data_IF_813924408781
#
_entry.id   IF_813924408781
#
_cell.length_a   1.000
_cell.length_b   1.000
_cell.length_c   1.000
_cell.angle_alpha   90.00
_cell.angle_beta   90.00
_cell.angle_gamma   90.00
#
_symmetry.space_group_name_H-M   'P 1'
#
loop_
_entity.id
_entity.type
_entity.pdbx_description
1 polymer ?
#
# COMPACT_ATOMS: atom_id res chain seq x y z
N UNK A 1 2.35 -80.36 -4.17
CA UNK A 1 3.55 -79.54 -3.92
C UNK A 1 3.07 -78.52 -5.54
N UNK A 2 3.39 -77.06 -5.29
CA UNK A 2 3.62 -76.46 -5.73
C UNK A 2 2.70 -75.72 -7.13
N UNK A 3 2.54 -74.69 -7.33
CA UNK A 3 2.27 -73.48 -6.79
C UNK A 3 1.43 -72.68 -7.65
N UNK A 4 0.39 -71.52 -6.57
CA UNK A 4 -0.27 -70.95 -7.19
C UNK A 4 0.35 -69.48 -7.46
N UNK A 5 0.34 -69.05 -8.93
CA UNK A 5 1.16 -67.65 -9.21
C UNK A 5 -0.14 -66.83 -8.93
N UNK A 6 -0.44 -65.99 -7.91
CA UNK A 6 -1.78 -64.65 -8.80
C UNK A 6 -0.20 -63.37 -8.87
N UNK A 7 -0.53 -62.95 -10.13
CA UNK A 7 -0.04 -61.57 -10.56
C UNK A 7 -0.77 -60.62 -10.05
N UNK A 8 -0.36 -60.18 -8.80
CA UNK A 8 -0.73 -58.61 -8.44
C UNK A 8 -0.19 -57.34 -9.48
N UNK A 9 -0.90 -56.88 -10.16
CA UNK A 9 -0.81 -55.71 -11.08
C UNK A 9 -0.94 -54.40 -9.89
N UNK A 10 0.34 -53.92 -9.77
CA UNK A 10 0.32 -52.44 -8.80
C UNK A 10 -0.01 -51.42 -9.52
N UNK A 11 -0.63 -50.71 -9.07
CA UNK A 11 -1.71 -49.77 -10.08
C UNK A 11 -0.45 -48.38 -9.04
N UNK A 12 -0.19 -48.12 -9.99
CA UNK A 12 1.45 -47.18 -9.12
C UNK A 12 0.65 -45.59 -9.61
N UNK A 13 0.29 -44.74 -8.52
CA UNK A 13 -1.37 -43.31 -8.41
C UNK A 13 0.18 -42.79 -8.63
N UNK A 14 0.65 -42.15 -9.33
CA UNK A 14 1.58 -40.61 -9.45
C UNK A 14 0.73 -39.59 -9.06
N UNK A 15 0.99 -39.29 -7.66
CA UNK A 15 0.81 -37.74 -7.52
C UNK A 15 1.42 -36.82 -8.02
N UNK A 16 1.23 -36.07 -9.43
CA UNK A 16 1.55 -35.39 -9.99
C UNK A 16 1.11 -34.16 -8.46
N UNK A 17 2.46 -33.19 -8.53
CA UNK A 17 2.78 -32.35 -7.22
C UNK A 17 1.93 -31.35 -8.48
N UNK A 18 0.68 -30.49 -8.47
CA UNK A 18 0.18 -29.57 -8.80
C UNK A 18 0.90 -28.27 -8.76
N UNK A 19 2.22 -27.45 -9.14
CA UNK A 19 2.63 -26.72 -8.62
C UNK A 19 1.78 -25.68 -9.00
N UNK A 20 1.38 -24.82 -7.22
CA UNK A 20 0.31 -23.89 -7.64
C UNK A 20 1.09 -22.32 -8.09
N UNK A 21 0.85 -21.99 -9.37
CA UNK A 21 1.56 -20.77 -9.93
C UNK A 21 1.54 -19.88 -8.79
N UNK A 22 2.84 -19.50 -8.26
CA UNK A 22 3.13 -17.94 -7.70
C UNK A 22 2.67 -16.80 -8.04
N UNK A 23 1.49 -16.06 -6.98
CA UNK A 23 0.99 -15.14 -7.50
C UNK A 23 1.86 -14.11 -7.70
N UNK A 24 2.03 -13.69 -9.63
CA UNK A 24 2.64 -12.82 -9.64
C UNK A 24 2.66 -11.54 -9.12
N UNK A 25 3.53 -11.01 -8.20
CA UNK A 25 3.36 -9.42 -7.58
C UNK A 25 2.79 -8.46 -8.21
N UNK A 26 1.42 -8.12 -7.55
CA UNK A 26 0.70 -7.30 -7.81
C UNK A 26 0.93 -5.89 -7.71
N UNK A 27 1.38 -5.40 -8.36
CA UNK A 27 1.64 -3.43 -8.24
C UNK A 27 0.27 -2.68 -8.70
N UNK A 28 0.10 -1.64 -8.79
CA UNK A 28 -0.54 -0.92 -9.06
C UNK A 28 0.09 -0.21 -10.19
N UNK A 29 -0.14 0.13 -11.51
CA UNK A 29 -0.10 0.39 -12.49
C UNK A 29 -0.25 1.78 -12.38
N UNK A 30 0.54 2.47 -13.25
CA UNK A 30 0.50 4.46 -13.27
C UNK A 30 -0.50 4.60 -14.29
N UNK A 31 -1.34 4.88 -14.40
CA UNK A 31 -2.04 5.38 -15.63
C UNK A 31 -1.65 6.95 -15.69
N UNK A 32 -2.95 7.74 -16.52
CA UNK A 32 -2.92 8.91 -17.27
C UNK A 32 -2.35 10.25 -15.58
N UNK A 33 -1.88 11.22 -15.92
CA UNK A 33 -2.28 12.07 -14.84
C UNK A 33 -3.71 12.30 -14.42
N UNK A 34 -3.92 12.60 -13.45
CA UNK A 34 -5.51 12.85 -13.03
C UNK A 34 -5.43 14.21 -12.27
N UNK A 35 -6.63 14.58 -11.34
CA UNK A 35 -6.77 15.80 -10.26
C UNK A 35 -5.89 15.32 -9.23
N UNK A 36 -5.39 16.38 -8.54
CA UNK A 36 -5.13 16.48 -7.43
C UNK A 36 -6.15 16.50 -5.83
N UNK A 37 -6.07 15.54 -5.09
CA UNK A 37 -7.10 16.02 -3.94
C UNK A 37 -6.67 17.39 -3.44
N UNK A 38 -8.10 18.11 -3.11
CA UNK A 38 -7.57 19.64 -2.56
C UNK A 38 -7.01 19.62 -1.31
N UNK A 39 -6.84 18.88 -0.38
CA UNK A 39 -5.39 18.98 1.02
C UNK A 39 -4.49 18.86 0.29
N UNK A 40 -4.46 17.85 -0.25
CA UNK A 40 -2.99 17.39 -0.95
C UNK A 40 -2.59 18.74 -1.66
N UNK A 41 -3.21 19.32 -2.77
CA UNK A 41 -2.79 20.47 -3.20
C UNK A 41 -2.49 21.82 -2.06
N UNK A 42 -3.51 22.05 -1.22
CA UNK A 42 -3.30 22.83 -0.42
C UNK A 42 -1.59 22.61 0.10
N UNK A 43 -1.75 21.24 0.68
CA UNK A 43 -0.55 20.95 1.75
C UNK A 43 0.61 21.58 0.73
N UNK A 44 0.97 20.74 -0.55
CA UNK A 44 2.17 21.07 -1.63
C UNK A 44 2.62 22.82 -1.82
N UNK A 45 1.49 23.71 -1.55
CA UNK A 45 1.72 24.70 -1.74
C UNK A 45 1.85 24.78 -0.74
N UNK A 46 1.20 24.96 0.68
CA UNK A 46 2.73 25.27 2.06
C UNK A 46 3.79 24.85 2.14
N UNK A 47 3.61 23.34 1.75
CA UNK A 47 5.14 22.21 1.98
C UNK A 47 6.08 21.74 0.46
N UNK A 48 6.22 22.76 -0.11
CA UNK A 48 6.71 22.68 -1.67
C UNK A 48 8.16 21.73 -1.87
N UNK A 49 8.75 21.30 -0.33
CA UNK A 49 9.99 20.46 -0.49
C UNK A 49 9.21 19.23 -0.13
N UNK A 50 8.57 18.61 -0.10
CA UNK A 50 7.34 17.90 0.28
C UNK A 50 7.14 17.04 -1.23
N UNK A 51 6.62 17.92 -1.81
CA UNK A 51 5.80 17.36 -3.34
C UNK A 51 6.76 17.81 -4.99
N UNK A 52 8.46 17.14 -4.66
CA UNK A 52 8.96 17.42 -5.86
C UNK A 52 8.79 16.31 -6.87
N UNK A 53 9.24 16.94 -8.15
CA UNK A 53 10.04 15.61 -8.58
C UNK A 53 11.16 14.64 -8.37
N UNK A 54 11.53 13.86 -8.38
CA UNK A 54 12.53 12.80 -7.85
C UNK A 54 12.88 11.39 -9.05
N UNK A 55 13.53 10.62 -8.80
CA UNK A 55 14.31 9.38 -9.58
C UNK A 55 13.17 8.56 -9.07
N UNK A 56 12.42 8.10 -10.24
CA UNK A 56 11.83 6.42 -10.15
C UNK A 56 12.97 5.23 -10.25
N UNK A 57 12.92 4.81 -8.65
CA UNK A 57 13.82 3.57 -8.33
C UNK A 57 13.06 2.18 -8.66
N UNK A 58 13.49 1.17 -8.69
CA UNK A 58 12.82 0.26 -8.96
C UNK A 58 12.17 -0.99 -7.56
N UNK A 59 11.23 -1.55 -7.61
CA UNK A 59 10.56 -1.80 -6.21
C UNK A 59 11.80 -2.60 -5.12
N UNK A 60 11.47 -1.85 -4.02
CA UNK A 60 12.18 -1.97 -2.75
C UNK A 60 11.84 -3.98 -2.53
N UNK A 61 13.66 -4.38 -2.49
CA UNK A 61 13.25 -5.75 -2.31
C UNK A 61 12.87 -5.93 -0.70
N UNK A 62 12.15 -6.87 -0.25
CA UNK A 62 11.05 -6.96 0.60
C UNK A 62 11.93 -7.74 1.83
N UNK A 63 12.88 -7.79 2.44
CA UNK A 63 13.51 -8.30 3.25
C UNK A 63 12.73 -8.47 4.82
N UNK A 64 12.92 -9.45 5.77
CA UNK A 64 12.45 -9.86 7.05
C UNK A 64 12.35 -8.10 7.87
N UNK A 65 13.55 -7.92 7.71
CA UNK A 65 13.48 -6.53 8.36
C UNK A 65 13.14 -4.79 7.77
N UNK A 66 12.57 -5.14 6.34
CA UNK A 66 12.49 -4.15 6.15
C UNK A 66 10.51 -3.87 6.35
N UNK A 67 10.10 -5.31 6.24
CA UNK A 67 8.45 -5.55 6.56
C UNK A 67 8.19 -5.27 8.28
N UNK A 68 9.46 -6.03 8.90
CA UNK A 68 9.21 -5.00 10.34
C UNK A 68 8.96 -3.73 10.54
N UNK A 69 10.20 -3.04 9.73
CA UNK A 69 9.82 -1.60 9.84
C UNK A 69 8.45 -0.84 9.32
N UNK A 70 8.01 -1.68 7.99
CA UNK A 70 6.86 -0.84 7.55
C UNK A 70 5.76 -1.28 8.87
N UNK A 71 6.01 -2.26 9.40
CA UNK A 71 4.91 -2.72 10.51
C UNK A 71 5.27 -1.93 11.75
N UNK A 72 6.33 -1.79 12.00
CA UNK A 72 6.41 -1.01 13.16
C UNK A 72 5.94 0.93 13.11
N UNK A 73 6.70 1.39 11.77
CA UNK A 73 5.90 2.89 11.35
C UNK A 73 4.38 2.73 11.56
N UNK A 74 3.60 1.74 10.96
CA UNK A 74 2.40 1.58 10.68
C UNK A 74 1.97 1.74 12.32
N UNK A 75 1.73 0.77 12.69
CA UNK A 75 1.64 0.50 14.43
C UNK A 75 1.66 1.38 15.63
N UNK A 76 3.30 2.05 15.03
CA UNK A 76 3.39 3.34 15.78
C UNK A 76 2.53 4.39 15.96
N UNK A 77 2.47 4.91 14.59
CA UNK A 77 1.80 5.89 14.05
C UNK A 77 0.13 5.95 14.62
N UNK A 78 0.15 4.88 14.23
CA UNK A 78 -1.36 4.60 14.37
C UNK A 78 -2.08 4.53 16.26
N UNK A 79 -0.90 4.11 17.01
CA UNK A 79 -1.21 4.65 18.41
C UNK A 79 -0.92 5.55 18.79
N UNK A 80 0.17 6.64 18.21
CA UNK A 80 0.31 8.22 18.48
C UNK A 80 -0.64 9.42 18.35
N UNK A 81 -1.50 8.99 17.36
CA UNK A 81 -2.32 9.67 16.89
C UNK A 81 -3.52 9.29 16.98
N UNK A 82 -4.46 10.38 17.65
CA UNK A 82 -5.91 10.21 17.96
C UNK A 82 -6.40 10.66 16.68
N UNK A 83 -7.30 9.89 16.09
CA UNK A 83 -8.51 10.20 15.30
C UNK A 83 -8.94 10.77 15.50
N UNK A 84 -9.11 12.43 14.57
CA UNK A 84 -9.93 13.70 14.97
C UNK A 84 -10.22 14.35 13.19
N UNK A 85 -11.60 14.40 12.86
CA UNK A 85 -11.88 15.36 11.86
C UNK A 85 -11.05 16.82 11.70
N UNK A 86 -10.69 17.26 10.55
CA UNK A 86 -10.15 18.45 10.35
C UNK A 86 -10.92 19.14 10.49
N UNK A 87 -12.13 19.12 10.65
CA UNK A 87 -12.82 19.74 11.10
C UNK A 87 -12.96 20.36 12.34
N UNK A 88 -12.82 19.41 13.51
CA UNK A 88 -13.09 19.51 14.81
C UNK A 88 -11.37 19.50 15.31
N UNK A 89 -10.37 19.64 14.29
CA UNK A 89 -8.87 19.90 14.65
C UNK A 89 -8.51 21.20 14.00
N UNK A 90 -8.91 21.82 12.98
CA UNK A 90 -8.24 23.17 12.88
C UNK A 90 -9.59 23.85 12.25
N UNK A 91 -10.90 23.72 12.30
CA UNK A 91 -11.58 24.13 11.62
C UNK A 91 -12.11 23.89 10.46
N UNK A 92 -11.36 23.33 9.29
CA UNK A 92 -11.25 23.52 8.14
C UNK A 92 -11.69 22.22 7.85
N UNK A 93 -12.71 21.82 6.69
CA UNK A 93 -13.06 20.42 5.62
C UNK A 93 -11.85 20.07 5.71
N UNK A 94 -10.91 19.81 4.86
CA UNK A 94 -10.16 19.30 4.34
C UNK A 94 -8.29 19.76 5.21
N UNK A 95 -7.58 19.37 5.65
CA UNK A 95 -6.21 20.35 5.85
C UNK A 95 -5.16 19.04 6.34
N UNK A 96 -5.07 18.62 5.06
CA UNK A 96 -3.16 17.91 5.33
C UNK A 96 -2.09 18.53 5.82
N UNK A 97 -1.96 17.51 7.03
CA UNK A 97 -0.55 18.22 7.67
C UNK A 97 0.07 17.27 8.63
N UNK A 98 1.36 17.62 8.76
CA UNK A 98 2.12 16.56 9.94
C UNK A 98 1.67 16.99 11.18
N UNK A 99 0.72 15.54 11.87
CA UNK A 99 -0.11 15.82 13.15
C UNK A 99 1.04 15.90 14.20
N UNK A 100 1.87 16.52 14.42
CA UNK A 100 2.80 16.98 15.43
C UNK A 100 1.99 17.45 17.28
N UNK A 101 0.44 17.75 16.46
CA UNK A 101 -0.18 18.01 17.87
C UNK A 101 -0.68 16.16 18.54
N UNK A 102 -0.48 15.28 18.14
CA UNK A 102 -0.85 13.93 18.13
C UNK A 102 -2.89 13.39 17.49
N UNK A 103 -2.89 14.63 16.59
CA UNK A 103 -4.42 14.57 16.26
C UNK A 103 -4.39 14.59 14.63
N UNK A 104 -5.26 14.36 13.37
CA UNK A 104 -5.72 14.03 12.69
C UNK A 104 -6.90 12.81 12.54
N UNK A 105 -6.79 12.87 10.80
CA UNK A 105 -7.43 11.55 10.10
C UNK A 105 -7.15 11.19 8.85
N UNK A 106 -6.91 10.42 8.20
CA UNK A 106 -6.73 9.38 7.05
C UNK A 106 -5.37 9.68 6.85
N UNK A 107 -5.62 10.84 5.90
CA UNK A 107 -4.05 11.51 5.32
C UNK A 107 -3.45 11.90 6.00
N UNK A 108 -3.18 12.70 7.36
CA UNK A 108 -2.31 12.78 8.43
C UNK A 108 -1.53 11.70 9.13
N UNK A 109 -2.10 10.73 9.13
CA UNK A 109 -1.74 9.52 9.54
C UNK A 109 -0.78 9.12 8.16
N UNK A 110 -0.97 9.31 6.80
CA UNK A 110 -0.02 8.59 6.00
C UNK A 110 0.96 9.83 5.56
N UNK A 111 0.40 10.95 5.76
CA UNK A 111 1.96 11.89 5.93
C UNK A 111 2.91 11.81 7.06
N UNK A 112 2.34 10.86 8.03
CA UNK A 112 3.03 11.05 9.12
C UNK A 112 4.07 9.58 8.85
N UNK A 113 3.88 8.93 8.34
CA UNK A 113 4.20 7.34 8.11
C UNK A 113 5.07 7.33 6.71
N UNK A 114 4.91 8.00 5.87
CA UNK A 114 5.30 8.53 4.57
C UNK A 114 6.63 8.86 5.21
N UNK A 115 6.42 10.46 5.80
CA UNK A 115 7.61 10.75 6.92
C UNK A 115 8.54 10.03 7.26
N UNK A 116 8.18 9.25 8.08
CA UNK A 116 9.29 8.23 8.95
C UNK A 116 9.88 7.06 8.33
N UNK A 117 9.25 6.49 7.21
CA UNK A 117 9.82 5.45 6.38
C UNK A 117 10.91 6.21 5.70
N UNK A 118 10.75 7.92 4.53
CA UNK A 118 11.83 8.20 3.88
C UNK A 118 12.64 8.95 4.91
N UNK A 119 12.10 9.05 6.34
CA UNK A 119 13.61 9.76 7.25
C UNK A 119 14.29 8.02 7.07
N UNK A 120 14.11 6.96 7.03
CA UNK A 120 14.73 5.70 7.15
C UNK A 120 15.11 5.53 5.96
N UNK A 121 15.35 5.96 4.83
CA UNK A 121 15.73 5.82 3.81
C UNK A 121 15.14 5.07 2.52
N UNK A 122 13.73 4.88 2.51
CA UNK A 122 12.91 4.87 1.72
C UNK A 122 12.86 5.57 0.71
N UNK A 123 13.24 5.28 -0.45
CA UNK A 123 12.89 6.29 -1.55
C UNK A 123 11.20 7.04 -1.28
N UNK A 124 11.00 8.05 -1.80
CA UNK A 124 9.39 8.94 -2.14
C UNK A 124 8.48 7.93 -3.47
N UNK A 125 9.57 7.48 -4.00
CA UNK A 125 9.37 6.70 -5.54
C UNK A 125 8.66 5.44 -5.01
N UNK A 126 8.52 5.31 -4.15
CA UNK A 126 7.69 3.57 -3.64
C UNK A 126 7.10 3.92 -2.25
N UNK A 127 6.98 5.15 -1.74
CA UNK A 127 6.10 5.30 -0.64
C UNK A 127 4.77 6.36 -1.48
N UNK A 128 3.76 5.63 -1.81
CA UNK A 128 2.60 5.99 -2.49
C UNK A 128 1.35 6.54 -1.85
N UNK A 129 0.98 7.77 -1.90
CA UNK A 129 -0.65 8.18 -1.35
C UNK A 129 -1.49 8.03 -2.33
N UNK A 130 -2.38 7.33 -1.33
CA UNK A 130 -3.28 5.89 -2.45
C UNK A 130 -4.84 6.96 -2.12
N UNK A 131 -5.14 7.02 -2.55
CA UNK A 131 -6.94 6.94 -2.81
C UNK A 131 -7.57 5.63 -2.94
N UNK A 132 -8.73 5.48 -2.03
CA UNK A 132 -9.14 4.35 -2.44
C UNK A 132 -10.51 4.74 -1.69
N UNK A 133 -11.67 4.20 -2.22
CA UNK A 133 -12.68 3.59 -1.66
C UNK A 133 -13.12 2.24 -1.05
N UNK A 134 -13.68 2.46 0.04
CA UNK A 134 -14.48 1.54 0.82
C UNK A 134 -15.37 1.34 1.38
N UNK A 135 -16.21 1.63 2.67
CA UNK A 135 -17.37 1.97 2.90
C UNK A 135 -17.72 3.50 2.46
N UNK A 136 -16.62 4.50 2.96
CA UNK A 136 -16.72 5.65 2.49
C UNK A 136 -14.74 5.79 2.01
N UNK A 137 -15.02 6.83 0.69
CA UNK A 137 -13.68 7.61 0.46
C UNK A 137 -12.51 7.65 1.73
N UNK A 138 -11.27 7.07 1.27
CA UNK A 138 -9.84 6.55 2.39
C UNK A 138 -8.85 7.16 1.73
N UNK A 139 -7.74 7.21 2.47
CA UNK A 139 -6.52 7.76 2.07
C UNK A 139 -5.74 6.83 2.56
N UNK A 140 -4.51 5.92 1.91
CA UNK A 140 -3.60 4.86 2.54
C UNK A 140 -2.34 5.20 2.05
N UNK A 141 -1.69 4.52 2.99
CA UNK A 141 0.04 4.59 2.38
C UNK A 141 0.50 3.08 1.29
N UNK A 142 0.59 3.11 0.03
CA UNK A 142 1.38 2.11 -1.03
C UNK A 142 2.71 2.21 -0.38
N UNK A 143 3.47 0.99 -0.18
CA UNK A 143 4.99 0.68 -0.18
C UNK A 143 5.05 -0.24 -1.26
N UNK A 144 5.99 0.13 -2.28
CA UNK A 144 6.12 -0.97 -3.58
C UNK A 144 7.35 -1.60 -3.34
N UNK A 145 6.83 -2.69 -3.13
CA UNK A 145 7.71 -3.84 -3.03
C UNK A 145 8.06 -4.61 -4.45
N UNK A 146 9.65 -5.93 -3.89
CA UNK A 146 9.60 -6.87 -5.16
C UNK A 146 8.41 -7.84 -5.10
N UNK A 147 7.64 -7.96 -4.14
CA UNK A 147 6.92 -8.66 -3.73
C UNK A 147 5.38 -8.19 -4.18
N UNK A 148 5.21 -6.81 -4.80
CA UNK A 148 4.27 -6.43 -4.79
C UNK A 148 3.77 -5.03 -3.67
N UNK A 149 2.13 -4.50 -4.02
CA UNK A 149 2.48 -3.11 -3.09
C UNK A 149 1.95 -3.67 -1.82
N UNK A 150 2.30 -3.33 -1.20
CA UNK A 150 1.64 -3.35 0.30
C UNK A 150 0.74 -2.00 1.08
N UNK A 151 0.35 -2.11 1.94
CA UNK A 151 -0.75 -1.07 2.14
C UNK A 151 -0.42 -0.57 3.92
N UNK A 152 -0.21 0.40 4.16
CA UNK A 152 -0.60 0.56 5.57
C UNK A 152 -1.59 1.87 5.90
N UNK A 153 -2.33 1.52 6.60
CA UNK A 153 -3.45 1.75 6.81
C UNK A 153 -3.87 2.38 8.39
N UNK A 154 -4.69 3.62 8.95
CA UNK A 154 -4.99 3.98 10.20
C UNK A 154 -6.17 2.95 10.95
N UNK A 155 -6.85 2.62 9.73
CA UNK A 155 -7.64 2.01 10.37
C UNK A 155 -7.36 -0.25 10.86
N UNK A 156 -6.18 -0.23 10.64
CA UNK A 156 -5.96 -1.87 11.56
C UNK A 156 -4.20 -1.17 11.14
N UNK A 157 -3.29 -1.86 12.03
CA UNK A 157 -2.47 -1.95 11.98
C UNK A 157 -1.45 -2.83 11.28
N UNK A 158 -2.02 -3.86 11.22
CA UNK A 158 -1.32 -5.02 9.71
C UNK A 158 -0.99 -4.04 8.36
N UNK A 159 -0.12 -4.62 8.14
CA UNK A 159 0.91 -3.98 6.94
C UNK A 159 0.31 -5.40 5.87
N UNK A 160 -0.80 -4.97 4.87
CA UNK A 160 -1.65 -5.87 3.94
C UNK A 160 -1.03 -5.92 2.76
N UNK A 161 -0.32 -7.03 2.09
CA UNK A 161 -0.64 -6.96 0.59
C UNK A 161 -1.95 -6.30 0.16
N UNK A 162 -1.69 -5.75 -1.58
CA UNK A 162 -2.83 -5.40 -1.87
C UNK A 162 -4.30 -5.78 -2.16
N UNK A 163 -3.82 -7.30 -2.51
CA UNK A 163 -4.56 -8.35 -2.41
C UNK A 163 -5.56 -8.79 -1.56
N UNK A 164 -5.33 -8.23 -0.25
CA UNK A 164 -5.56 -8.94 0.94
C UNK A 164 -6.63 -8.02 1.45
N UNK A 165 -6.74 -6.63 0.61
CA UNK A 165 -7.50 -5.39 0.98
C UNK A 165 -8.94 -5.80 0.04
N UNK A 166 -9.45 -4.62 1.23
CA UNK A 166 -11.18 -4.81 0.33
C UNK A 166 -11.85 -3.28 -0.71
N UNK A 167 -10.65 -2.98 -0.74
CA UNK A 167 -10.39 -1.51 -1.59
C UNK A 167 -10.71 -1.39 -2.75
N UNK A 168 -11.57 -0.37 -3.41
CA UNK A 168 -11.39 0.17 -4.81
C UNK A 168 -10.49 1.18 -4.97
N UNK A 169 -9.12 0.85 -5.80
CA UNK A 169 -8.08 1.86 -5.84
C UNK A 169 -9.06 2.70 -6.57
N UNK A 170 -8.18 4.08 -6.80
CA UNK A 170 -8.81 5.10 -7.83
C UNK A 170 -7.86 6.04 -7.81
N UNK A 171 -7.10 6.11 -7.28
CA UNK A 171 -5.76 7.17 -7.96
C UNK A 171 -4.42 7.12 -6.56
N UNK A 172 -3.23 7.76 -7.26
CA UNK A 172 -2.22 7.58 -6.16
C UNK A 172 -1.13 8.61 -6.78
N UNK A 173 -0.75 9.03 -6.08
CA UNK A 173 0.48 9.96 -5.82
C UNK A 173 1.20 9.38 -7.20
N UNK A 174 2.04 10.28 -7.87
CA UNK A 174 3.02 9.99 -9.42
C UNK A 174 4.30 9.03 -8.45
N UNK A 175 4.89 7.91 -9.30
CA UNK A 175 5.44 7.70 -8.83
C UNK A 175 7.14 8.57 -8.95
N UNK A 176 7.00 9.33 -9.85
CA UNK A 176 8.04 10.28 -10.71
C UNK A 176 7.94 11.81 -9.74
N UNK A 177 6.83 12.32 -9.48
CA UNK A 177 6.54 13.40 -8.76
C UNK A 177 5.52 13.32 -7.32
N UNK A 178 6.13 14.11 -6.40
CA UNK A 178 4.76 14.14 -4.74
C UNK A 178 4.11 14.69 -5.29
N UNK A 179 4.25 15.94 -6.07
CA UNK A 179 2.97 16.90 -6.01
C UNK A 179 2.04 16.74 -6.98
N UNK A 180 2.21 15.29 -8.04
CA UNK A 180 1.53 15.09 -8.80
C UNK A 180 0.32 13.89 -8.52
N UNK A 181 -0.57 13.80 -9.24
CA UNK A 181 -1.36 12.53 -9.36
C UNK A 181 -1.51 11.82 -10.56
N UNK A 182 -1.87 10.47 -10.16
CA UNK A 182 -2.18 9.73 -11.76
C UNK A 182 -3.15 8.22 -10.83
N UNK A 183 -4.47 8.23 -12.43
CA UNK A 183 -4.98 6.55 -12.10
C UNK A 183 -4.22 5.62 -11.91
N UNK A 184 -4.81 4.86 -11.61
CA UNK A 184 -4.73 3.79 -11.55
C UNK A 184 -5.20 2.25 -11.63
N UNK A 185 -4.61 2.12 -12.68
CA UNK A 185 -4.42 0.89 -14.09
C UNK A 185 -3.63 -0.30 -13.64
N UNK A 186 -4.61 -1.53 -14.03
CA UNK A 186 -4.50 -2.62 -14.12
C UNK A 186 -5.02 -3.41 -13.02
N UNK A 187 -4.40 -4.63 -12.86
CA UNK A 187 -4.92 -5.80 -12.03
C UNK A 187 -6.03 -5.42 -10.49
N UNK A 188 -5.01 -4.42 -10.17
CA UNK A 188 -5.22 -3.85 -8.37
C UNK A 188 -6.57 -2.95 -8.04
N UNK A 189 -7.31 -2.73 -9.52
CA UNK A 189 -8.32 -2.46 -9.26
C UNK A 189 -9.59 -3.21 -9.70
N UNK A 190 -9.24 -4.67 -9.92
CA UNK A 190 -9.92 -5.58 -9.81
C UNK A 190 -10.09 -6.99 -8.93
N UNK A 191 -8.73 -6.53 -7.70
CA UNK A 191 -8.61 -7.75 -6.81
C UNK A 191 -9.46 -7.53 -5.22
N UNK A 192 -10.16 -6.31 -5.37
CA UNK A 192 -11.08 -6.49 -4.21
C UNK A 192 -12.10 -6.87 -3.91
N UNK A 193 -12.26 -7.78 -5.43
CA UNK A 193 -14.04 -8.20 -5.48
C UNK A 193 -13.95 -9.90 -5.36
N UNK A 194 -12.84 -10.21 -4.50
CA UNK A 194 -12.95 -11.89 -4.35
C UNK A 194 -12.57 -12.36 -3.20
#
# INVERSE_FOLDING_TARGET
>A
MRFVTSAIAGMMVLFGAAAIPAKAAQWSEAGGLTSIPYGHKDYCDRNKRDCGAHRVLPPMKLTPQRMKLLQSVSSSVNHRIKPVSDQENYGKRDYWTLPVNGKGDCEDYVLMKRAQLMARGISPSLLLITMVQGSEPHVILTARTDHGDYILDNLRDEVLPVEKTSYRYIKMQSPANSGQWVSIAGRSVAVANN
#
